data_IF_009255461248
#
_entry.id   IF_009255461248
#
_cell.length_a   1.000
_cell.length_b   1.000
_cell.length_c   1.000
_cell.angle_alpha   90.00
_cell.angle_beta   90.00
_cell.angle_gamma   90.00
#
_symmetry.space_group_name_H-M   'P 1'
#
loop_
_entity.id
_entity.type
_entity.pdbx_description
1 polymer ?
#
# COMPACT_ATOMS: atom_id res chain seq x y z
N UNK A 1 -16.16 -4.84 19.20
CA UNK A 1 -14.62 -5.51 19.06
C UNK A 1 -14.25 -4.37 17.68
N UNK A 2 -13.21 -3.58 17.79
CA UNK A 2 -13.08 -2.95 16.58
C UNK A 2 -11.42 -3.91 15.71
N UNK A 3 -11.28 -4.47 14.46
CA UNK A 3 -10.00 -4.93 13.74
C UNK A 3 -8.93 -4.17 13.64
N UNK A 4 -8.24 -4.44 14.22
CA UNK A 4 -6.60 -3.83 14.11
C UNK A 4 -5.43 -4.54 13.01
N UNK A 5 -4.84 -3.81 12.61
CA UNK A 5 -4.07 -4.49 11.42
C UNK A 5 -2.98 -3.45 11.34
N UNK A 6 -1.71 -3.83 10.94
CA UNK A 6 -0.61 -2.96 11.01
C UNK A 6 0.41 -3.46 9.81
N UNK A 7 0.94 -2.92 8.88
CA UNK A 7 2.01 -3.41 7.94
C UNK A 7 3.45 -3.26 8.67
N UNK A 8 4.21 -3.61 8.27
CA UNK A 8 6.05 -3.58 8.30
C UNK A 8 6.42 -3.58 6.92
N UNK A 9 7.63 -2.75 6.90
CA UNK A 9 9.07 -2.47 5.93
C UNK A 9 10.21 -3.22 6.19
N UNK A 10 10.80 -3.78 5.63
CA UNK A 10 12.17 -4.22 6.22
C UNK A 10 13.53 -3.28 5.01
N UNK A 11 14.23 -2.35 5.56
CA UNK A 11 15.33 -1.70 4.41
C UNK A 11 16.30 -1.55 6.39
N UNK A 12 17.95 -1.43 5.77
CA UNK A 12 18.59 -0.69 6.94
C UNK A 12 18.59 0.56 6.91
N UNK A 13 17.58 1.09 6.35
CA UNK A 13 17.50 2.65 6.80
C UNK A 13 15.62 2.82 7.37
N UNK A 14 15.70 3.00 8.49
CA UNK A 14 14.21 3.09 8.86
C UNK A 14 13.20 3.94 7.99
N UNK A 15 14.34 5.14 7.54
CA UNK A 15 13.07 5.83 6.57
C UNK A 15 12.59 5.34 5.28
N UNK A 16 13.26 4.54 4.69
CA UNK A 16 12.66 3.65 3.99
C UNK A 16 11.96 2.47 4.21
N UNK A 17 12.70 1.95 5.08
CA UNK A 17 11.28 0.90 6.00
C UNK A 17 10.17 1.34 6.05
N UNK A 18 10.01 2.51 6.44
CA UNK A 18 8.37 3.57 7.19
C UNK A 18 7.65 3.62 5.75
N UNK A 19 8.54 4.02 4.88
CA UNK A 19 7.44 4.16 3.55
C UNK A 19 7.06 3.67 3.05
N UNK A 20 7.88 1.93 2.98
CA UNK A 20 7.24 0.60 2.13
C UNK A 20 5.94 0.41 3.23
N UNK A 21 6.28 0.62 4.36
CA UNK A 21 5.28 0.19 5.51
C UNK A 21 3.94 0.89 5.04
N UNK A 22 4.26 1.92 5.05
CA UNK A 22 3.20 3.41 4.49
C UNK A 22 2.46 2.89 3.43
N UNK A 23 2.98 2.78 2.20
CA UNK A 23 2.31 2.69 0.95
C UNK A 23 1.70 1.03 0.92
N UNK A 24 2.72 -0.07 1.59
CA UNK A 24 1.81 -1.20 2.03
C UNK A 24 0.08 -1.04 2.53
N UNK A 25 0.24 -0.13 3.87
CA UNK A 25 -1.02 0.61 4.34
C UNK A 25 -1.71 0.94 3.58
N UNK A 26 -1.40 1.91 2.91
CA UNK A 26 -2.49 2.22 2.00
C UNK A 26 -3.23 1.65 0.68
N UNK A 27 -2.16 1.06 0.52
CA UNK A 27 -2.59 -0.14 -0.80
C UNK A 27 -3.80 -1.30 0.00
N UNK A 28 -3.40 -1.59 0.65
CA UNK A 28 -3.94 -2.61 1.63
C UNK A 28 -5.34 -2.06 2.02
N UNK A 29 -5.78 -0.94 2.05
CA UNK A 29 -6.84 0.42 2.69
C UNK A 29 -7.82 0.18 1.98
N UNK A 30 -7.10 0.54 0.66
CA UNK A 30 -7.93 1.24 -0.85
C UNK A 30 -8.47 -0.64 -1.47
N UNK A 31 -7.56 -1.84 -1.59
CA UNK A 31 -8.27 -3.19 -1.91
C UNK A 31 -8.81 -3.26 -1.45
N UNK A 32 -8.65 -3.14 0.27
CA UNK A 32 -10.09 -3.63 1.29
C UNK A 32 -11.47 -2.73 0.89
N UNK A 33 -11.23 -1.74 0.83
CA UNK A 33 -12.98 -0.53 0.38
C UNK A 33 -12.88 -1.17 -0.74
N UNK A 34 -12.66 -1.78 -1.70
CA UNK A 34 -12.79 -2.31 -3.24
C UNK A 34 -11.94 -1.65 -4.32
N UNK A 35 -11.55 -0.66 -4.20
CA UNK A 35 -10.76 0.07 -5.27
C UNK A 35 -9.49 -0.53 -5.86
N UNK A 36 -9.83 -0.82 -7.38
CA UNK A 36 -8.58 -1.53 -8.11
C UNK A 36 -7.41 -0.23 -8.20
N UNK A 37 -5.84 -1.47 -8.16
CA UNK A 37 -4.77 -0.56 -8.79
C UNK A 37 -5.13 0.03 -10.24
N UNK A 38 -4.32 1.15 -10.48
CA UNK A 38 -4.25 1.77 -12.12
C UNK A 38 -3.26 0.83 -12.12
N UNK A 39 -3.39 0.00 -13.67
CA UNK A 39 -2.47 -0.87 -14.05
C UNK A 39 -2.25 0.18 -15.26
N UNK A 40 -0.61 -0.70 -15.63
CA UNK A 40 -0.17 -0.12 -16.96
C UNK A 40 -1.08 -0.02 -17.95
N UNK A 41 -1.69 -0.13 -18.32
CA UNK A 41 -2.78 -1.01 -19.41
C UNK A 41 -3.75 0.50 -19.58
N UNK A 42 -4.08 0.91 -17.96
CA UNK A 42 -4.91 2.16 -17.92
C UNK A 42 -4.37 3.28 -18.39
N UNK A 43 -2.61 3.56 -18.89
CA UNK A 43 -2.04 4.51 -18.62
C UNK A 43 -1.87 4.52 -20.66
N UNK A 44 -1.77 3.19 -20.70
CA UNK A 44 -1.37 3.48 -22.38
C UNK A 44 -3.19 3.80 -23.29
N UNK A 45 -3.91 3.89 -22.82
CA UNK A 45 -5.21 4.31 -22.85
C UNK A 45 -5.39 5.77 -23.15
N UNK A 46 -4.73 6.64 -22.18
CA UNK A 46 -4.71 7.98 -22.48
C UNK A 46 -3.40 8.52 -23.15
#
# INVERSE_FOLDING_TARGET
AGRRWSTVGVSPNIVDASFEALLDAINWKLQRDGYQPVTATDRAAE
#
